data_IF_710996429946
#
_entry.id   IF_710996429946
#
_cell.length_a   1.000
_cell.length_b   1.000
_cell.length_c   1.000
_cell.angle_alpha   90.00
_cell.angle_beta   90.00
_cell.angle_gamma   90.00
#
_symmetry.space_group_name_H-M   'P 1'
#
loop_
_entity.id
_entity.type
_entity.pdbx_description
1 polymer ?
#
# COMPACT_ATOMS: atom_id res chain seq x y z
N UNK A 1 8.18 35.39 3.29
CA UNK A 1 6.75 34.83 3.41
C UNK A 1 5.86 35.22 4.34
N UNK A 2 4.34 35.61 3.72
CA UNK A 2 3.49 36.39 4.65
C UNK A 2 3.36 35.09 5.62
N UNK A 3 2.78 35.59 7.43
CA UNK A 3 3.30 34.54 8.36
C UNK A 3 1.77 33.52 7.82
N UNK A 4 0.44 34.59 7.25
CA UNK A 4 -0.46 33.23 6.94
C UNK A 4 -0.55 32.34 6.07
N UNK A 5 0.80 32.36 5.24
CA UNK A 5 1.74 31.05 4.86
C UNK A 5 2.39 30.16 5.41
N UNK A 6 3.43 30.17 6.00
CA UNK A 6 3.74 29.74 7.02
C UNK A 6 2.84 28.71 7.75
N UNK A 7 1.62 29.35 8.79
CA UNK A 7 0.48 28.42 9.19
C UNK A 7 0.01 27.59 8.47
N UNK A 8 -0.43 27.78 7.04
CA UNK A 8 -0.97 26.96 6.04
C UNK A 8 -0.08 25.40 5.74
N UNK A 9 1.47 26.05 5.84
CA UNK A 9 2.66 24.89 5.89
C UNK A 9 2.58 23.81 7.49
N UNK A 10 1.88 24.28 7.98
CA UNK A 10 2.17 23.66 9.43
C UNK A 10 3.60 23.80 9.85
N UNK A 11 4.31 24.84 9.68
CA UNK A 11 5.93 25.19 9.70
C UNK A 11 6.51 25.34 9.06
N UNK A 12 6.62 24.39 7.91
CA UNK A 12 7.47 24.07 7.02
C UNK A 12 8.02 24.91 6.30
N UNK A 13 9.19 25.38 6.25
CA UNK A 13 10.19 26.53 4.86
C UNK A 13 10.79 25.57 4.08
N UNK A 14 10.31 25.73 2.93
CA UNK A 14 10.93 25.23 1.96
C UNK A 14 10.80 26.14 0.15
N UNK A 15 11.45 25.82 0.03
CA UNK A 15 11.38 26.73 -1.54
C UNK A 15 10.63 26.04 -2.72
N UNK A 16 10.79 24.62 -2.97
CA UNK A 16 10.40 23.86 -4.48
C UNK A 16 9.80 22.38 -3.58
N UNK A 17 8.79 22.15 -3.96
CA UNK A 17 8.32 20.39 -3.81
C UNK A 17 9.77 18.94 -3.49
N UNK A 18 10.54 19.69 -4.49
CA UNK A 18 11.90 19.07 -4.60
C UNK A 18 12.68 18.92 -3.14
N UNK A 19 12.12 19.74 -2.48
CA UNK A 19 12.81 19.82 -1.14
C UNK A 19 12.53 18.95 0.23
N UNK A 20 11.14 18.35 -0.71
CA UNK A 20 10.27 18.16 0.25
C UNK A 20 10.56 16.45 0.35
N UNK A 21 11.25 15.75 1.64
CA UNK A 21 11.15 14.18 1.30
C UNK A 21 9.74 13.42 1.51
N UNK A 22 10.09 12.81 0.36
CA UNK A 22 8.67 11.45 0.47
C UNK A 22 9.09 10.19 0.90
N UNK A 23 8.15 10.11 2.03
CA UNK A 23 8.56 8.97 2.76
C UNK A 23 9.01 7.61 1.92
N UNK A 24 9.58 6.72 2.00
CA UNK A 24 10.26 5.31 1.33
C UNK A 24 9.39 4.38 0.55
N UNK A 25 7.99 4.06 1.85
CA UNK A 25 7.33 2.98 1.93
C UNK A 25 5.81 3.64 1.69
N UNK A 26 5.26 2.67 0.74
CA UNK A 26 3.86 3.39 0.19
C UNK A 26 2.82 3.72 1.26
N UNK A 27 3.28 2.90 2.62
CA UNK A 27 1.90 3.14 3.76
C UNK A 27 2.29 4.38 4.50
N UNK A 28 3.19 4.94 4.32
CA UNK A 28 3.80 6.11 5.14
C UNK A 28 3.56 7.27 4.74
N UNK A 29 3.03 6.76 2.95
CA UNK A 29 3.02 8.08 1.80
C UNK A 29 1.04 8.33 2.21
N UNK A 30 0.42 7.62 2.81
CA UNK A 30 -1.18 7.64 2.78
C UNK A 30 -1.42 9.01 3.58
N UNK A 31 -2.30 9.29 2.87
CA UNK A 31 -2.58 10.93 3.53
C UNK A 31 -4.25 11.06 4.45
N UNK A 32 -4.34 11.54 5.78
CA UNK A 32 -5.78 11.53 5.90
C UNK A 32 -6.43 10.00 6.15
N UNK A 33 -5.84 9.02 6.23
CA UNK A 33 -6.21 7.81 6.16
C UNK A 33 -6.37 6.72 7.43
N UNK A 34 -5.56 7.89 8.31
CA UNK A 34 -4.99 6.99 9.76
C UNK A 34 -5.34 5.44 10.23
N UNK A 35 -6.81 5.17 10.48
CA UNK A 35 -7.44 4.26 10.81
C UNK A 35 -7.34 3.02 9.42
N UNK A 36 -7.17 3.29 8.34
CA UNK A 36 -6.95 2.51 7.50
C UNK A 36 -5.81 1.88 7.23
N UNK A 37 -4.71 2.49 7.90
CA UNK A 37 -2.92 2.46 7.83
C UNK A 37 -3.49 1.56 8.55
N UNK A 38 -4.13 1.98 10.01
CA UNK A 38 -3.76 0.80 11.13
C UNK A 38 -4.10 0.01 10.85
N UNK A 39 -5.30 -0.45 10.06
CA UNK A 39 -5.97 -1.96 9.72
C UNK A 39 -5.36 -2.38 9.24
N UNK A 40 -5.02 -1.92 8.19
CA UNK A 40 -3.99 -2.45 7.29
C UNK A 40 -2.07 -2.90 7.62
N UNK A 41 -1.74 -2.29 8.19
CA UNK A 41 -0.47 -2.58 9.29
C UNK A 41 -1.08 -3.70 9.62
N UNK A 42 -2.09 -4.11 10.93
CA UNK A 42 -2.67 -5.04 11.48
C UNK A 42 -2.76 -6.04 10.29
N UNK A 43 -4.08 -5.92 9.67
CA UNK A 43 -4.28 -6.95 8.52
C UNK A 43 -2.92 -8.08 7.88
N UNK A 44 -2.17 -7.25 7.67
CA UNK A 44 -0.80 -7.69 6.87
C UNK A 44 0.04 -8.40 8.04
N UNK A 45 0.18 -8.38 8.67
CA UNK A 45 0.80 -9.01 9.80
C UNK A 45 -0.25 -10.19 10.53
N UNK A 46 -1.20 -10.03 10.45
CA UNK A 46 -2.27 -11.27 10.27
C UNK A 46 -2.45 -11.98 9.39
N UNK A 47 -2.25 -11.87 8.41
CA UNK A 47 -2.59 -12.16 6.78
C UNK A 47 -4.36 -12.39 6.97
N UNK A 48 -5.11 -11.32 7.36
CA UNK A 48 -6.24 -11.25 7.15
C UNK A 48 -6.96 -10.73 5.89
N UNK A 49 -7.51 -10.77 5.19
CA UNK A 49 -8.65 -10.35 4.11
C UNK A 49 -9.19 -8.77 4.62
N UNK A 50 -9.09 -7.67 3.88
CA UNK A 50 -9.64 -6.53 3.84
C UNK A 50 -10.57 -6.46 2.62
N UNK A 51 -11.13 -5.51 2.93
CA UNK A 51 -12.28 -4.50 2.62
C UNK A 51 -12.40 -3.13 2.53
N UNK A 52 -12.12 -3.19 1.07
CA UNK A 52 -11.53 -1.03 1.16
C UNK A 52 -12.60 -0.77 0.86
N UNK A 53 -13.98 0.17 1.24
CA UNK A 53 -15.26 0.50 0.91
C UNK A 53 -14.91 2.53 1.01
N UNK A 54 -15.32 2.75 -0.45
CA UNK A 54 -14.81 4.43 -0.53
C UNK A 54 -14.83 4.48 -2.09
N UNK A 55 -15.48 6.00 -1.97
CA UNK A 55 -15.82 6.93 -3.76
C UNK A 55 -14.46 6.07 -4.23
N UNK A 56 -14.80 6.65 -6.02
CA UNK A 56 -13.74 6.46 -6.66
C UNK A 56 -12.22 7.58 -6.35
N UNK A 57 -11.29 6.84 -6.34
CA UNK A 57 -10.20 8.39 -6.48
C UNK A 57 -9.67 8.42 -5.08
N UNK A 58 -10.30 7.59 -4.18
CA UNK A 58 -9.95 7.38 -2.46
C UNK A 58 -8.44 7.03 -2.50
N UNK A 59 -7.41 6.52 -2.60
CA UNK A 59 -6.34 6.20 -2.77
C UNK A 59 -6.32 4.32 -1.80
N UNK A 60 -7.74 3.55 -2.52
CA UNK A 60 -7.81 2.17 -1.94
C UNK A 60 -7.27 1.25 -3.19
N UNK A 61 -6.15 1.83 -3.95
CA UNK A 61 -5.74 0.73 -4.99
C UNK A 61 -4.20 0.71 -4.36
N UNK A 62 -3.72 2.15 -3.57
CA UNK A 62 -2.41 2.70 -2.89
C UNK A 62 -2.63 1.70 -1.45
N UNK A 63 -3.34 1.65 -0.92
CA UNK A 63 -4.08 0.81 0.51
C UNK A 63 -3.41 -0.43 0.36
N UNK A 64 -3.73 -1.12 -0.81
CA UNK A 64 -3.80 -2.40 -0.92
C UNK A 64 -1.94 -2.62 -1.24
N UNK A 65 -1.54 -1.71 -2.46
CA UNK A 65 -0.13 -2.14 -2.72
C UNK A 65 0.59 -1.52 -1.31
N UNK A 66 0.54 -0.46 -0.69
CA UNK A 66 1.05 -0.50 0.80
C UNK A 66 1.00 -1.80 1.73
N UNK A 67 -0.45 -2.76 1.45
CA UNK A 67 -0.51 -4.05 2.19
C UNK A 67 0.17 -5.03 1.85
N UNK A 68 0.68 -5.08 0.04
CA UNK A 68 1.98 -5.99 -0.20
C UNK A 68 2.98 -5.85 0.38
N UNK A 69 3.87 -4.77 0.24
CA UNK A 69 4.33 -4.40 0.71
C UNK A 69 5.14 -4.35 2.03
N UNK A 70 3.91 -4.72 2.70
CA UNK A 70 4.29 -5.35 4.26
C UNK A 70 3.97 -6.45 4.58
N UNK A 71 3.84 -7.38 3.67
CA UNK A 71 3.30 -8.70 4.02
C UNK A 71 5.19 -9.46 3.91
N UNK A 72 5.08 -10.40 5.07
CA UNK A 72 6.36 -11.15 5.23
C UNK A 72 7.06 -12.07 3.60
N UNK A 73 8.53 -11.25 3.55
CA UNK A 73 8.68 -12.25 2.14
C UNK A 73 8.94 -13.40 2.80
N UNK A 74 7.39 -14.09 1.54
CA UNK A 74 8.04 -15.73 1.93
C UNK A 74 8.78 -15.92 1.04
N UNK A 75 9.06 -17.82 0.54
CA UNK A 75 9.71 -18.20 -0.20
C UNK A 75 8.83 -17.85 -1.25
N UNK A 76 9.10 -17.29 -2.34
CA UNK A 76 8.20 -17.18 -3.88
C UNK A 76 8.30 -18.96 -4.45
N UNK A 77 6.91 -19.25 -4.33
CA UNK A 77 6.82 -20.66 -4.87
C UNK A 77 6.60 -20.28 -6.83
N UNK A 78 7.23 -21.11 -7.24
CA UNK A 78 6.82 -21.35 -8.93
C UNK A 78 5.78 -22.26 -9.13
N UNK A 79 4.78 -22.10 -9.88
CA UNK A 79 3.47 -22.84 -9.75
C UNK A 79 3.77 -23.49 -11.47
N UNK A 80 4.32 -24.37 -11.92
CA UNK A 80 3.88 -25.62 -12.85
C UNK A 80 3.00 -26.43 -12.80
N UNK A 81 2.70 -26.32 -14.71
CA UNK A 81 1.27 -27.44 -14.86
C UNK A 81 2.12 -28.46 -15.68
N UNK A 82 1.81 -29.56 -15.82
CA UNK A 82 2.01 -30.51 -17.25
C UNK A 82 1.14 -31.10 -17.18
N UNK A 83 1.30 -31.69 -18.10
CA UNK A 83 0.52 -32.69 -18.72
C UNK A 83 0.14 -34.03 -18.04
N UNK A 84 -1.07 -34.15 -18.07
CA UNK A 84 -2.05 -35.35 -16.87
C UNK A 84 -1.82 -36.45 -17.77
N UNK A 85 -0.32 -37.64 -17.97
CA UNK A 85 -1.07 -38.50 -18.80
C UNK A 85 -2.21 -39.86 -18.52
N UNK A 86 -2.88 -39.84 -17.54
CA UNK A 86 -3.79 -40.68 -16.59
C UNK A 86 -5.29 -39.55 -16.95
N UNK A 87 -5.28 -38.76 -17.17
CA UNK A 87 -6.19 -37.90 -17.68
C UNK A 87 -6.19 -36.86 -17.71
N UNK A 88 -6.48 -36.50 -19.13
CA UNK A 88 -5.69 -35.03 -19.73
C UNK A 88 -6.68 -33.41 -19.44
N UNK A 89 -7.95 -33.51 -18.22
CA UNK A 89 -8.73 -32.70 -18.06
C UNK A 89 -8.57 -32.57 -16.62
N UNK A 90 -7.30 -33.00 -15.99
CA UNK A 90 -6.54 -32.90 -15.29
C UNK A 90 -5.25 -32.81 -14.84
N UNK A 91 -5.08 -31.46 -15.59
CA UNK A 91 -3.47 -30.76 -15.06
C UNK A 91 -2.36 -31.08 -14.12
N UNK A 92 -1.40 -31.77 -13.96
CA UNK A 92 -0.84 -32.00 -12.70
C UNK A 92 0.56 -30.92 -12.61
#
# INVERSE_FOLDING_TARGET
>A
MNEDVKDILGGLDFESTKDVPVPERLIDQVIGQDHAVEAIKKAAVQKRHVMLIGSPGTGKSMLAKAMAELLPKEELEDILVYPNPQDPNQPK
#
